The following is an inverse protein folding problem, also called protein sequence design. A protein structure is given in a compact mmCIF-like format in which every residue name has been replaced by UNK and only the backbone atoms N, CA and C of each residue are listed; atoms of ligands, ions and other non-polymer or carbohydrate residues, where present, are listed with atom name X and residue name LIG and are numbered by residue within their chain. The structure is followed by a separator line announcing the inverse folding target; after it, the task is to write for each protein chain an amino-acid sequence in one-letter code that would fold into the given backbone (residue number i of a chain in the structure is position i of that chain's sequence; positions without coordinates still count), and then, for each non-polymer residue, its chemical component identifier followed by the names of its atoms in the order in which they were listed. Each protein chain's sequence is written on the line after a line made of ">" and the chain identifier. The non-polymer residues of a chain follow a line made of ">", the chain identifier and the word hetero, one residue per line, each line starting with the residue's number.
data_IF_433025197777
#
_entry.id   IF_433025197777
#
_cell.length_a   1.000
_cell.length_b   1.000
_cell.length_c   1.000
_cell.angle_alpha   90.00
_cell.angle_beta   90.00
_cell.angle_gamma   90.00
#
_symmetry.space_group_name_H-M   'P 1'
#
loop_
_entity.id
_entity.type
_entity.pdbx_description
1 polymer ?
#
# COMPACT_ATOMS: atom_id res chain seq x y z
N UNK A 1 -6.12 -13.61 -15.36
CA UNK A 1 -5.56 -12.39 -15.69
C UNK A 1 -6.74 -11.29 -15.34
N UNK A 2 -6.25 -10.48 -14.63
CA UNK A 2 -7.46 -8.66 -13.96
C UNK A 2 -6.62 -7.76 -14.35
N UNK A 3 -5.32 -7.60 -15.38
CA UNK A 3 -5.35 -6.44 -15.34
C UNK A 3 -4.95 -5.65 -16.87
N UNK A 4 -6.15 -5.43 -17.34
CA UNK A 4 -6.32 -4.53 -18.39
C UNK A 4 -6.80 -3.24 -18.10
N UNK A 5 -5.73 -2.25 -17.37
CA UNK A 5 -5.89 -1.09 -17.07
C UNK A 5 -4.54 0.10 -17.78
N UNK A 6 -5.20 0.59 -18.81
CA UNK A 6 -4.05 1.23 -19.70
C UNK A 6 -4.02 2.93 -18.70
N UNK A 7 -3.63 2.59 -17.59
CA UNK A 7 -3.79 4.10 -17.15
C UNK A 7 -3.56 4.09 -15.52
N UNK A 8 -2.97 5.03 -14.86
CA UNK A 8 -2.61 4.98 -13.41
C UNK A 8 -3.29 4.83 -12.38
N UNK A 9 -4.30 4.67 -12.66
CA UNK A 9 -5.45 4.66 -11.55
C UNK A 9 -4.67 2.97 -10.81
N UNK A 10 -4.05 3.20 -9.50
CA UNK A 10 -4.29 2.29 -8.73
C UNK A 10 -5.53 1.94 -7.74
N UNK A 11 -5.83 0.72 -8.50
CA UNK A 11 -6.76 -0.51 -7.89
C UNK A 11 -6.17 -1.71 -6.72
N UNK A 12 -6.92 -1.68 -5.76
CA UNK A 12 -6.90 -2.57 -4.52
C UNK A 12 -6.73 -4.01 -4.72
N UNK A 13 -7.11 -4.20 -6.20
CA UNK A 13 -6.65 -5.67 -6.68
C UNK A 13 -5.28 -5.35 -7.59
N UNK A 14 -4.37 -4.86 -7.57
CA UNK A 14 -3.12 -5.39 -8.02
C UNK A 14 -2.64 -5.63 -7.25
N UNK A 15 -1.23 -6.41 -7.89
CA UNK A 15 -0.14 -6.44 -6.95
C UNK A 15 0.88 -5.81 -6.29
N UNK A 16 0.56 -6.27 -4.49
CA UNK A 16 1.15 -5.00 -4.01
C UNK A 16 2.62 -4.35 -4.34
N UNK A 17 3.05 -5.06 -5.25
CA UNK A 17 4.40 -4.78 -5.02
C UNK A 17 4.57 -3.46 -6.38
N UNK A 18 3.50 -3.79 -7.51
CA UNK A 18 3.13 -3.28 -8.60
C UNK A 18 2.32 -1.30 -7.91
N UNK A 19 2.30 -1.58 -6.67
CA UNK A 19 1.12 -0.24 -6.27
C UNK A 19 2.24 0.46 -5.54
N UNK A 20 2.99 -0.20 -4.63
CA UNK A 20 4.32 0.65 -4.48
C UNK A 20 5.23 1.04 -5.35
N UNK A 21 5.39 0.12 -6.20
CA UNK A 21 6.43 0.66 -7.46
C UNK A 21 5.80 1.98 -8.03
N UNK A 22 4.55 2.31 -8.15
CA UNK A 22 3.58 3.17 -9.05
C UNK A 22 3.74 4.53 -7.96
N UNK A 23 3.80 4.41 -6.63
CA UNK A 23 3.69 4.95 -5.42
C UNK A 23 4.56 5.65 -5.40
N UNK A 24 6.17 4.95 -5.29
CA UNK A 24 7.28 5.17 -5.71
C UNK A 24 7.84 6.63 -6.90
N UNK A 25 7.44 5.83 -7.85
CA UNK A 25 7.53 6.95 -9.18
C UNK A 25 6.84 8.48 -8.85
N UNK A 26 5.68 8.23 -8.12
CA UNK A 26 5.41 9.88 -7.78
C UNK A 26 6.32 10.74 -6.75
N UNK A 27 7.26 9.80 -6.02
CA UNK A 27 7.94 10.83 -5.66
C UNK A 27 9.52 11.19 -6.19
N UNK A 28 10.32 12.54 -5.61
CA UNK A 28 11.29 12.09 -5.91
C UNK A 28 12.51 11.17 -5.45
N UNK A 29 13.52 11.67 -5.47
CA UNK A 29 14.51 10.49 -5.54
C UNK A 29 14.74 9.69 -3.74
N UNK A 30 14.38 10.72 -2.59
CA UNK A 30 14.02 9.96 -1.61
C UNK A 30 12.21 10.15 -0.96
N UNK A 31 11.96 8.96 -0.67
CA UNK A 31 10.39 8.31 -0.48
C UNK A 31 11.00 8.66 1.38
N UNK A 32 9.71 9.17 1.96
CA UNK A 32 9.68 8.93 3.41
C UNK A 32 8.95 7.49 3.52
N UNK A 33 9.26 6.98 4.31
CA UNK A 33 8.37 5.41 5.07
C UNK A 33 7.65 5.53 5.46
N UNK A 34 7.14 6.49 5.91
CA UNK A 34 5.99 6.39 6.83
C UNK A 34 4.52 6.95 6.30
N UNK A 35 5.21 7.98 4.93
CA UNK A 35 4.09 8.71 3.64
C UNK A 35 3.84 7.58 2.98
N UNK A 36 4.63 7.09 2.58
CA UNK A 36 4.53 5.74 1.70
C UNK A 36 3.33 4.80 1.73
N UNK A 37 3.87 3.87 3.35
CA UNK A 37 3.17 3.34 4.04
C UNK A 37 1.30 3.95 3.80
N UNK A 38 1.29 5.11 4.46
CA UNK A 38 -0.17 5.44 4.58
C UNK A 38 -0.61 5.93 2.96
N UNK A 39 0.12 5.87 1.72
CA UNK A 39 -0.82 5.48 1.21
C UNK A 39 -0.83 4.22 0.66
N UNK A 40 0.23 3.36 0.23
CA UNK A 40 -0.12 2.20 0.76
C UNK A 40 -1.65 1.39 1.36
N UNK A 41 -1.36 1.63 2.61
CA UNK A 41 -2.86 2.09 3.32
C UNK A 41 -4.19 2.49 2.85
N UNK A 42 -4.36 3.76 2.12
CA UNK A 42 -5.41 4.19 1.75
C UNK A 42 -6.13 3.85 0.75
N UNK A 43 -4.82 2.85 -0.29
CA UNK A 43 -4.95 2.10 -1.91
C UNK A 43 -6.13 0.85 -1.38
N UNK A 44 -5.41 0.13 -0.13
CA UNK A 44 -5.64 -1.15 0.54
C UNK A 44 -7.28 -0.69 1.22
N UNK A 45 -7.16 0.12 1.75
CA UNK A 45 -8.50 0.45 2.04
C UNK A 45 -9.47 1.59 2.22
N UNK A 46 -9.66 2.16 0.98
CA UNK A 46 -10.16 3.17 0.73
C UNK A 46 -11.58 3.15 1.39
N UNK A 47 -11.47 4.44 2.32
CA UNK A 47 -12.15 4.97 3.33
C UNK A 47 -13.42 5.03 3.05
N UNK A 48 -14.51 4.00 3.06
CA UNK A 48 -15.89 4.46 2.41
C UNK A 48 -15.97 5.58 3.95
N UNK A 49 -16.42 6.34 3.51
CA UNK A 49 -17.09 7.92 4.53
C UNK A 49 -18.23 7.43 5.25
N UNK A 50 -18.07 6.70 6.15
CA UNK A 50 -18.93 6.37 7.09
C UNK A 50 -18.08 6.41 8.31
N UNK A 51 -18.33 7.90 9.34
CA UNK A 51 -18.33 8.31 10.49
C UNK A 51 -19.42 7.50 11.14
N UNK A 52 -19.62 6.41 12.22
CA UNK A 52 -20.47 6.41 13.24
C UNK A 52 -19.92 5.50 14.48
N UNK A 53 -19.49 6.36 15.40
CA UNK A 53 -19.74 6.21 16.69
C UNK A 53 -20.14 4.75 17.29
N UNK A 54 -19.39 3.70 17.99
CA UNK A 54 -19.95 3.20 19.21
C UNK A 54 -21.38 2.46 19.06
N UNK A 55 -21.51 0.95 19.24
CA UNK A 55 -22.62 0.66 19.68
C UNK A 55 -22.59 -1.19 19.68
N UNK A 56 -22.05 -2.10 20.76
CA UNK A 56 -22.97 -3.32 20.70
C UNK A 56 -24.19 -3.82 19.94
N UNK A 57 -24.60 -4.46 19.11
CA UNK A 57 -25.62 -5.49 19.47
C UNK A 57 -25.37 -7.17 18.42
N UNK A 58 -25.87 -8.25 18.44
CA UNK A 58 -25.88 -9.49 18.04
C UNK A 58 -27.61 -9.12 16.67
N UNK A 59 -26.99 -9.79 15.59
CA UNK A 59 -27.90 -10.68 15.06
C UNK A 59 -27.87 -11.14 13.39
N UNK A 60 -27.89 -11.98 13.16
CA UNK A 60 -27.84 -12.95 11.69
C UNK A 60 -28.85 -11.79 10.71
N UNK A 61 -28.25 -11.90 9.58
CA UNK A 61 -28.68 -12.47 8.15
C UNK A 61 -28.29 -11.90 6.83
N UNK A 62 -27.63 -13.09 6.07
CA UNK A 62 -27.29 -12.98 4.57
C UNK A 62 -26.92 -11.51 3.73
N UNK A 63 -25.95 -11.94 3.29
CA UNK A 63 -25.20 -10.79 2.26
C UNK A 63 -23.89 -10.82 2.34
N UNK A 64 -23.57 -10.39 0.21
CA UNK A 64 -22.39 -10.48 0.21
C UNK A 64 -21.07 -10.26 0.53
N UNK A 65 -20.12 -10.72 0.78
CA UNK A 65 -18.90 -11.13 1.22
C UNK A 65 -17.89 -9.37 0.53
N UNK A 66 -18.23 -8.86 1.07
CA UNK A 66 -17.40 -7.43 1.08
C UNK A 66 -16.24 -7.57 1.97
N UNK A 67 -15.22 -7.50 1.40
CA UNK A 67 -14.06 -7.99 2.14
C UNK A 67 -13.93 -7.19 3.26
N UNK A 68 -14.02 -7.70 5.01
CA UNK A 68 -13.51 -7.32 6.07
C UNK A 68 -12.43 -6.23 5.72
N UNK A 69 -11.74 -5.04 5.49
CA UNK A 69 -10.75 -4.11 6.40
C UNK A 69 -9.92 -5.06 6.46
N UNK A 70 -8.61 -5.54 5.98
CA UNK A 70 -7.77 -6.28 5.94
C UNK A 70 -6.86 -5.53 7.64
N UNK A 71 -6.82 -6.22 8.61
CA UNK A 71 -6.47 -5.84 10.36
C UNK A 71 -4.76 -5.26 9.45
N UNK A 72 -4.94 -3.98 10.32
CA UNK A 72 -3.60 -3.52 10.42
C UNK A 72 -2.64 -4.04 10.34
N UNK A 73 -1.84 -5.09 10.91
CA UNK A 73 -1.26 -5.45 10.44
C UNK A 73 -0.84 -7.07 9.80
N UNK A 74 -2.24 -6.99 8.90
CA UNK A 74 -1.97 -7.54 7.47
C UNK A 74 -1.20 -6.24 6.47
N UNK A 75 -1.72 -5.49 6.36
CA UNK A 75 -1.70 -4.13 5.80
C UNK A 75 -0.20 -3.93 5.99
N UNK A 76 0.39 -3.64 7.14
CA UNK A 76 2.18 -3.95 7.48
C UNK A 76 2.84 -4.96 6.64
N UNK A 77 2.46 -5.93 7.07
CA UNK A 77 2.91 -7.43 6.36
C UNK A 77 3.09 -7.40 5.18
N UNK A 78 2.03 -7.05 4.41
CA UNK A 78 1.84 -6.80 2.54
C UNK A 78 2.74 -5.95 2.31
N UNK A 79 2.98 -4.68 3.34
CA UNK A 79 3.84 -3.29 2.80
C UNK A 79 5.17 -4.01 2.80
N UNK A 80 5.83 -4.45 4.17
CA UNK A 80 6.94 -5.29 4.54
C UNK A 80 7.69 -6.05 3.68
N UNK A 81 6.78 -6.56 2.65
CA UNK A 81 7.00 -7.97 2.00
C UNK A 81 7.25 -6.72 0.35
N UNK A 82 6.31 -6.43 -0.02
CA UNK A 82 6.14 -5.77 -0.89
C UNK A 82 7.57 -4.78 -0.93
N UNK A 83 8.00 -4.10 -0.47
CA UNK A 83 9.23 -2.87 -0.04
C UNK A 83 10.72 -3.92 -0.05
N UNK A 84 10.52 -5.06 0.38
CA UNK A 84 11.37 -6.50 0.61
C UNK A 84 11.73 -6.72 -1.16
N UNK A 85 10.85 -7.24 -1.90
CA UNK A 85 10.70 -7.55 -3.12
C UNK A 85 11.15 -5.88 -4.08
N UNK A 86 10.82 -5.13 -4.05
CA UNK A 86 11.97 -3.68 -4.58
C UNK A 86 13.22 -3.70 -4.39
N UNK A 87 13.11 -3.93 -3.03
CA UNK A 87 15.01 -3.91 -2.87
C UNK A 87 15.70 -5.05 -2.90
N UNK A 88 15.26 -6.08 -3.11
CA UNK A 88 16.00 -7.83 -3.89
C UNK A 88 16.09 -7.21 -5.69
N UNK A 89 15.24 -6.23 -6.40
CA UNK A 89 14.98 -5.90 -7.46
C UNK A 89 15.57 -4.71 -7.72
N UNK A 90 16.28 -4.34 -6.85
CA UNK A 90 17.37 -3.27 -6.88
C UNK A 90 16.83 -1.71 -7.35
N UNK A 91 15.32 -1.61 -7.08
CA UNK A 91 14.65 -0.63 -7.46
C UNK A 91 14.80 0.62 -6.63
N UNK A 92 14.88 -0.17 -4.85
CA UNK A 92 14.54 0.89 -4.05
C UNK A 92 16.00 0.35 -2.97
N UNK A 93 16.47 1.53 -2.55
CA UNK A 93 18.09 1.51 -1.16
C UNK A 93 17.12 1.77 -0.01
N UNK A 94 17.45 1.02 1.07
CA UNK A 94 16.81 1.10 1.81
C UNK A 94 17.59 1.87 2.94
N UNK A 95 16.41 2.65 4.04
CA UNK A 95 17.54 3.53 5.05
C UNK A 95 18.52 3.10 5.39
N UNK A 96 19.62 4.33 5.47
CA UNK A 96 20.72 4.10 6.35
C UNK A 96 20.28 4.20 7.69
N UNK A 97 21.48 3.98 9.11
CA UNK A 97 21.64 4.09 9.87
C UNK A 97 21.27 5.61 10.49
N UNK A 98 21.71 7.05 9.61
CA UNK A 98 21.65 8.00 9.53
C UNK A 98 20.21 8.47 9.33
N UNK A 99 19.30 7.63 8.45
CA UNK A 99 17.92 8.32 7.96
C UNK A 99 17.46 6.96 8.03
N UNK A 100 16.68 6.53 9.12
CA UNK A 100 15.89 5.76 8.96
C UNK A 100 14.81 5.55 8.51
N UNK A 101 14.33 6.33 8.50
CA UNK A 101 12.63 7.01 7.82
C UNK A 101 12.62 7.19 6.73
N UNK A 102 14.06 6.59 5.93
CA UNK A 102 13.67 7.28 4.35
C UNK A 102 14.37 6.10 3.26
N UNK A 103 13.60 6.19 2.11
CA UNK A 103 13.87 5.19 1.33
C UNK A 103 14.70 5.73 0.20
N UNK A 104 15.69 5.87 -0.76
CA UNK A 104 15.87 6.27 -1.75
C UNK A 104 16.20 5.23 -3.25
N UNK A 105 15.04 5.73 -4.08
CA UNK A 105 14.79 5.59 -5.45
C UNK A 105 16.37 4.84 -6.38
N UNK A 106 16.51 4.20 -6.74
CA UNK A 106 17.87 3.17 -7.61
C UNK A 106 17.75 3.52 -9.27
N UNK A 107 16.09 3.40 -9.76
CA UNK A 107 15.92 3.43 -10.87
C UNK A 107 15.42 4.92 -11.32
N UNK A 108 16.15 5.39 -12.18
CA UNK A 108 15.62 6.60 -12.82
C UNK A 108 15.05 6.74 -14.11
N UNK A 109 14.42 7.04 -14.36
CA UNK A 109 13.32 6.96 -15.36
C UNK A 109 13.65 8.08 -16.69
N UNK A 110 14.28 7.08 -17.30
CA UNK A 110 15.47 7.68 -18.67
C UNK A 110 13.93 7.68 -19.38
#
# INVERSE_FOLDING_TARGET
>A
MCCSQRGTTLLPSMHDTSILYTLAQEHADVINLHDWYQSFKRILSPRNSKAKTTSKSKKRKDRCEEPEPPAEASIQARFCRAVMELQIAGLIRMPSKRRPDFVQRVAFRG
#
